data_IF_607549280054
#
_entry.id   IF_607549280054
#
_cell.length_a   1.000
_cell.length_b   1.000
_cell.length_c   1.000
_cell.angle_alpha   90.00
_cell.angle_beta   90.00
_cell.angle_gamma   90.00
#
_symmetry.space_group_name_H-M   'P 1'
#
loop_
_entity.id
_entity.type
_entity.pdbx_description
1 polymer ?
#
# COMPACT_ATOMS: atom_id res chain seq x y z
N UNK A 1 -22.20 -44.58 -10.61
CA UNK A 1 -22.68 -45.62 -9.68
C UNK A 1 -24.47 -45.22 -9.48
N UNK A 2 -25.34 -45.97 -9.63
CA UNK A 2 -26.60 -46.35 -8.77
C UNK A 2 -26.12 -46.85 -7.47
N UNK A 3 -26.29 -45.88 -6.19
CA UNK A 3 -26.36 -46.40 -5.04
C UNK A 3 -27.97 -46.63 -5.01
N UNK A 4 -28.55 -47.45 -4.54
CA UNK A 4 -30.11 -47.93 -3.95
C UNK A 4 -30.06 -47.15 -2.23
N UNK A 5 -31.15 -47.00 -2.58
CA UNK A 5 -31.37 -46.16 -1.06
C UNK A 5 -31.63 -46.46 0.26
N UNK A 6 -31.23 -48.52 0.15
CA UNK A 6 -31.26 -48.87 1.65
C UNK A 6 -29.87 -49.20 1.70
N UNK A 7 -28.57 -48.79 0.97
CA UNK A 7 -27.52 -49.14 1.01
C UNK A 7 -27.10 -48.11 2.36
N UNK A 8 -26.30 -48.59 3.27
CA UNK A 8 -25.35 -47.93 3.87
C UNK A 8 -24.59 -47.21 3.95
N UNK A 9 -24.07 -46.24 4.33
CA UNK A 9 -22.99 -44.94 4.06
C UNK A 9 -21.82 -45.99 4.13
N UNK A 10 -21.15 -46.17 3.20
CA UNK A 10 -19.65 -46.75 3.66
C UNK A 10 -19.17 -45.42 3.99
N UNK A 11 -18.56 -46.05 5.20
CA UNK A 11 -17.74 -44.96 6.34
C UNK A 11 -16.08 -45.09 5.70
N UNK A 12 -15.98 -44.96 4.47
CA UNK A 12 -14.42 -44.75 3.72
C UNK A 12 -13.58 -43.68 4.56
N UNK A 13 -13.04 -44.05 5.40
CA UNK A 13 -11.46 -43.30 6.04
C UNK A 13 -10.32 -43.32 5.27
N UNK A 14 -10.10 -42.39 3.95
CA UNK A 14 -9.29 -41.95 3.44
C UNK A 14 -8.21 -41.30 3.90
N UNK A 15 -7.27 -41.51 4.36
CA UNK A 15 -5.94 -40.95 4.93
C UNK A 15 -5.18 -39.83 3.27
N UNK A 16 -5.22 -39.12 3.44
CA UNK A 16 -4.77 -38.08 2.81
C UNK A 16 -3.67 -37.27 3.47
N UNK A 17 -2.51 -36.75 2.82
CA UNK A 17 -1.09 -36.35 3.48
C UNK A 17 -0.58 -35.73 2.00
N UNK A 18 -0.20 -34.44 2.68
CA UNK A 18 0.36 -33.44 1.87
C UNK A 18 1.71 -33.57 1.90
N UNK A 19 2.20 -33.69 0.58
CA UNK A 19 3.71 -33.43 0.30
C UNK A 19 4.09 -32.37 -0.51
N UNK A 20 5.71 -32.02 0.08
CA UNK A 20 6.23 -31.08 -1.16
C UNK A 20 6.07 -31.40 -2.75
N UNK A 21 6.58 -30.90 -3.46
CA UNK A 21 6.07 -31.33 -5.00
C UNK A 21 7.16 -31.70 -5.13
N UNK A 22 8.76 -31.52 -4.87
CA UNK A 22 9.98 -31.94 -5.06
C UNK A 22 9.68 -33.62 -4.05
N UNK A 23 9.24 -33.59 -2.99
CA UNK A 23 9.34 -34.74 -2.23
C UNK A 23 8.13 -36.06 -3.22
N UNK A 24 7.32 -35.40 -3.62
CA UNK A 24 6.09 -36.17 -4.59
C UNK A 24 6.76 -36.76 -5.96
N UNK A 25 7.56 -35.52 -6.44
CA UNK A 25 8.57 -36.43 -7.72
C UNK A 25 9.52 -37.10 -7.30
N UNK A 26 10.19 -36.77 -6.66
CA UNK A 26 11.32 -37.83 -5.49
C UNK A 26 10.63 -39.41 -5.12
N UNK A 27 8.96 -39.24 -4.63
CA UNK A 27 8.63 -40.54 -4.29
C UNK A 27 8.21 -41.52 -5.47
N UNK A 28 7.39 -40.50 -7.13
CA UNK A 28 7.06 -40.98 -7.83
C UNK A 28 8.15 -41.79 -8.56
N UNK A 29 9.29 -41.00 -8.63
CA UNK A 29 10.39 -41.66 -9.69
C UNK A 29 11.21 -43.01 -8.58
N UNK A 30 10.96 -42.78 -7.39
CA UNK A 30 11.36 -44.54 -6.90
C UNK A 30 10.70 -45.62 -6.70
N UNK A 31 9.13 -44.61 -7.06
CA UNK A 31 8.05 -46.16 -7.30
C UNK A 31 8.03 -46.37 -8.73
N UNK A 32 8.52 -45.69 -9.97
CA UNK A 32 8.88 -46.43 -10.99
C UNK A 32 9.98 -47.26 -11.22
N UNK A 33 10.96 -46.69 -10.57
CA UNK A 33 12.19 -47.82 -10.25
C UNK A 33 11.39 -49.18 -9.50
N UNK A 34 10.55 -49.93 -8.86
CA UNK A 34 10.40 -50.87 -8.83
C UNK A 34 11.11 -51.04 -7.53
N UNK A 35 11.53 -50.05 -6.69
CA UNK A 35 12.39 -50.30 -5.35
C UNK A 35 11.10 -50.35 -4.11
N UNK A 36 11.65 -51.15 -3.19
CA UNK A 36 11.26 -51.29 -2.04
C UNK A 36 11.04 -49.93 -1.15
N UNK A 37 10.33 -48.85 -1.66
CA UNK A 37 9.80 -47.46 -1.16
C UNK A 37 9.24 -47.91 0.48
N UNK A 38 9.94 -47.23 1.79
CA UNK A 38 9.26 -47.19 3.23
C UNK A 38 9.35 -45.64 3.36
N UNK A 39 7.56 -44.89 3.54
CA UNK A 39 7.38 -43.91 3.54
C UNK A 39 7.72 -43.31 5.26
N UNK A 40 7.90 -42.60 5.72
CA UNK A 40 7.89 -42.00 7.22
C UNK A 40 7.37 -41.07 7.00
N UNK A 41 5.71 -41.12 7.80
CA UNK A 41 5.08 -39.49 7.54
C UNK A 41 5.47 -38.68 9.01
N UNK A 42 5.81 -37.17 8.78
CA UNK A 42 6.08 -36.55 9.95
C UNK A 42 5.61 -35.20 9.69
N UNK A 43 4.49 -34.85 10.13
CA UNK A 43 3.96 -33.16 9.88
C UNK A 43 5.17 -32.18 11.11
N UNK A 44 5.76 -31.39 10.60
CA UNK A 44 6.47 -30.67 11.52
C UNK A 44 6.30 -29.53 11.82
N UNK A 45 6.05 -28.99 13.23
CA UNK A 45 5.73 -28.34 13.77
C UNK A 45 5.97 -26.65 13.23
N UNK A 46 4.83 -26.49 13.04
CA UNK A 46 4.41 -24.49 12.71
C UNK A 46 5.04 -23.76 13.31
N UNK A 47 5.82 -22.55 13.41
CA UNK A 47 6.27 -21.60 14.35
C UNK A 47 4.92 -21.00 14.77
N UNK A 48 4.86 -20.21 15.79
CA UNK A 48 3.53 -19.73 16.26
C UNK A 48 3.59 -18.41 15.60
N UNK A 49 5.04 -17.98 15.55
CA UNK A 49 4.53 -16.47 14.93
C UNK A 49 6.30 -16.37 14.09
N UNK A 50 6.47 -16.04 12.67
CA UNK A 50 7.27 -16.26 11.48
C UNK A 50 7.97 -14.76 12.01
N UNK A 51 9.55 -14.56 11.81
CA UNK A 51 10.42 -13.43 11.69
C UNK A 51 9.69 -12.79 10.63
N UNK A 52 9.98 -13.36 9.20
CA UNK A 52 9.12 -12.70 7.98
C UNK A 52 8.18 -11.94 8.53
N UNK A 53 6.86 -11.79 9.27
CA UNK A 53 6.07 -11.09 9.55
C UNK A 53 5.96 -9.96 10.20
N UNK A 54 7.40 -9.89 11.20
CA UNK A 54 8.03 -8.53 11.70
C UNK A 54 8.67 -7.68 11.02
N UNK A 55 9.37 -8.37 9.94
CA UNK A 55 9.88 -7.75 9.38
C UNK A 55 9.21 -7.15 8.01
N UNK A 56 8.33 -7.50 7.62
CA UNK A 56 6.55 -7.43 6.77
C UNK A 56 6.43 -5.90 7.66
N UNK A 57 5.98 -6.04 9.02
CA UNK A 57 5.63 -4.96 9.96
C UNK A 57 6.18 -3.56 10.25
N UNK A 58 7.88 -4.08 10.16
CA UNK A 58 8.90 -2.67 9.99
C UNK A 58 8.60 -2.13 8.51
N UNK A 59 8.72 -2.87 7.96
CA UNK A 59 8.63 -2.13 6.11
C UNK A 59 7.49 -1.30 6.21
N UNK A 60 6.28 -2.37 6.26
CA UNK A 60 4.80 -1.39 6.39
C UNK A 60 4.65 -0.17 7.06
N UNK A 61 5.13 -0.05 8.63
CA UNK A 61 4.97 0.76 9.35
C UNK A 61 6.33 1.93 8.62
N UNK A 62 7.79 1.31 8.46
CA UNK A 62 8.70 2.08 7.86
C UNK A 62 8.07 3.11 6.71
N UNK A 63 7.52 2.02 5.88
CA UNK A 63 7.15 2.81 4.28
C UNK A 63 5.92 4.34 4.34
N UNK A 64 5.23 4.04 5.26
CA UNK A 64 4.28 4.78 5.67
C UNK A 64 4.96 5.93 6.42
N UNK A 65 6.04 6.17 7.44
CA UNK A 65 6.83 6.68 8.04
C UNK A 65 7.44 7.74 7.03
N UNK A 66 8.31 7.18 6.00
CA UNK A 66 8.90 8.02 4.94
C UNK A 66 8.00 8.34 4.32
N UNK A 67 6.79 7.83 3.73
CA UNK A 67 6.29 8.46 2.87
C UNK A 67 5.07 9.84 3.48
N UNK A 68 5.07 9.74 4.60
CA UNK A 68 3.79 10.74 5.32
C UNK A 68 5.18 12.11 5.38
N UNK A 69 6.38 11.49 5.90
CA UNK A 69 7.04 12.69 6.44
C UNK A 69 7.67 13.43 5.18
N UNK A 70 7.97 12.73 3.66
CA UNK A 70 7.69 13.39 2.63
C UNK A 70 6.52 13.59 2.07
N UNK A 71 5.78 13.40 1.78
CA UNK A 71 4.54 13.81 1.58
C UNK A 71 4.11 15.24 2.50
N UNK A 72 4.24 15.51 3.43
CA UNK A 72 4.03 16.80 4.67
C UNK A 72 5.34 17.67 3.71
N UNK A 73 6.48 17.16 3.61
CA UNK A 73 7.71 18.04 3.29
C UNK A 73 7.44 18.98 1.89
N UNK A 74 7.17 18.05 0.55
CA UNK A 74 6.33 18.46 -0.49
C UNK A 74 5.24 19.16 -0.26
N UNK A 75 4.32 19.15 0.28
CA UNK A 75 3.40 20.30 1.20
C UNK A 75 3.73 21.46 1.43
N UNK A 76 4.66 21.26 2.16
CA UNK A 76 5.21 22.92 2.74
C UNK A 76 5.76 23.27 1.72
N UNK A 77 6.82 22.74 0.95
CA UNK A 77 7.67 23.86 0.13
C UNK A 77 6.94 24.18 -1.18
N UNK A 78 5.67 23.55 -1.75
CA UNK A 78 4.32 23.96 -2.15
C UNK A 78 4.02 25.25 -1.85
N UNK A 79 3.29 25.11 -0.73
CA UNK A 79 2.93 26.52 0.06
C UNK A 79 3.42 27.65 -0.03
N UNK A 80 5.02 27.35 0.77
CA UNK A 80 6.49 28.66 0.79
C UNK A 80 6.38 29.11 -0.89
N UNK A 81 6.62 28.06 -1.98
CA UNK A 81 6.87 28.96 -3.09
C UNK A 81 5.66 29.60 -3.60
N UNK A 82 4.09 28.96 -3.62
CA UNK A 82 2.65 30.20 -3.62
C UNK A 82 3.10 31.23 -3.15
N UNK A 83 2.92 31.31 -1.60
CA UNK A 83 3.32 32.70 -1.09
C UNK A 83 4.46 33.50 -1.50
N UNK A 84 5.56 32.66 -1.96
CA UNK A 84 6.85 33.61 -2.67
C UNK A 84 6.41 34.09 -3.99
N UNK A 85 5.50 33.59 -5.08
CA UNK A 85 5.05 33.80 -6.07
C UNK A 85 3.67 34.85 -5.60
N UNK A 86 2.64 34.52 -4.49
CA UNK A 86 1.68 36.12 -4.36
C UNK A 86 2.32 37.18 -4.27
N UNK A 87 3.68 37.37 -3.49
CA UNK A 87 4.35 38.08 -2.79
C UNK A 87 4.76 38.91 -3.53
N UNK A 88 5.70 38.34 -5.24
CA UNK A 88 6.25 38.39 -5.98
C UNK A 88 4.72 39.30 -6.83
N UNK A 89 3.93 38.57 -7.06
CA UNK A 89 2.79 38.65 -7.93
C UNK A 89 2.13 40.25 -7.65
N UNK A 90 2.51 40.95 -6.64
CA UNK A 90 1.66 42.29 -6.57
C UNK A 90 1.94 43.11 -7.59
N UNK A 91 2.88 43.24 -8.50
CA UNK A 91 3.05 43.85 -9.44
C UNK A 91 2.50 43.34 -10.89
N UNK A 92 2.36 42.26 -10.79
CA UNK A 92 1.63 42.02 -12.51
C UNK A 92 0.28 40.96 -12.25
N UNK A 93 -0.62 41.01 -11.23
CA UNK A 93 -2.19 40.50 -11.65
C UNK A 93 -3.59 41.05 -12.32
N UNK A 94 -3.11 40.58 -13.20
CA UNK A 94 -4.62 40.88 -14.25
C UNK A 94 -4.16 39.72 -15.34
N UNK A 95 -3.38 39.02 -15.99
CA UNK A 95 -3.42 38.41 -17.01
C UNK A 95 -2.44 36.81 -16.96
N UNK A 96 -3.41 35.98 -16.44
CA UNK A 96 -3.40 34.44 -16.32
C UNK A 96 -4.03 34.02 -15.28
N UNK A 97 -5.58 33.28 -15.06
CA UNK A 97 -6.06 32.67 -14.76
C UNK A 97 -6.01 31.49 -15.79
N UNK A 98 -4.92 30.10 -15.94
CA UNK A 98 -5.36 28.92 -16.40
C UNK A 98 -4.03 28.50 -15.89
N UNK A 99 -4.05 27.34 -15.55
CA UNK A 99 -3.38 25.61 -15.68
C UNK A 99 -1.98 26.13 -14.49
N UNK A 100 -1.60 26.09 -13.33
CA UNK A 100 -0.65 25.48 -12.52
C UNK A 100 -1.55 24.16 -12.24
N UNK A 101 -1.31 22.98 -12.84
CA UNK A 101 -1.23 21.65 -12.79
C UNK A 101 -0.44 21.13 -11.22
N UNK A 102 -1.14 21.27 -10.22
CA UNK A 102 -0.06 20.64 -8.96
C UNK A 102 -0.57 19.24 -9.12
N UNK A 103 0.10 18.29 -9.61
CA UNK A 103 0.15 17.16 -9.87
C UNK A 103 -0.51 15.82 -8.37
N UNK A 104 -0.98 16.51 -7.68
CA UNK A 104 -1.67 15.87 -6.42
C UNK A 104 -3.62 15.67 -7.05
N UNK A 105 -3.72 14.43 -6.70
CA UNK A 105 -5.02 14.08 -6.85
C UNK A 105 -5.57 13.87 -5.70
N UNK A 106 -6.41 14.69 -5.21
CA UNK A 106 -7.32 14.53 -4.21
C UNK A 106 -8.32 13.62 -4.70
N UNK A 107 -8.95 12.74 -3.02
CA UNK A 107 -9.93 12.04 -3.23
C UNK A 107 -11.03 12.15 -3.28
N UNK A 108 -12.31 12.18 -3.91
CA UNK A 108 -13.50 12.53 -3.04
C UNK A 108 -14.69 11.17 -2.77
N UNK A 109 -15.57 11.93 -2.01
CA UNK A 109 -16.44 10.91 -1.84
C UNK A 109 -16.64 10.11 -2.74
N UNK A 110 -17.47 10.32 -3.65
CA UNK A 110 -17.83 9.17 -5.09
C UNK A 110 -16.65 8.66 -5.37
N UNK A 111 -15.25 9.07 -5.33
CA UNK A 111 -14.59 8.26 -5.81
C UNK A 111 -14.08 7.04 -4.82
N UNK A 112 -14.44 7.64 -3.80
CA UNK A 112 -14.05 6.26 -2.32
C UNK A 112 -15.15 4.77 -2.52
N UNK A 113 -16.58 5.71 -3.10
CA UNK A 113 -17.45 4.70 -3.20
C UNK A 113 -16.80 3.75 -4.59
N UNK A 114 -16.74 4.78 -5.47
CA UNK A 114 -16.31 3.96 -6.95
C UNK A 114 -15.28 2.95 -6.92
N UNK A 115 -14.37 3.12 -5.88
CA UNK A 115 -13.49 2.80 -5.84
C UNK A 115 -13.51 0.98 -5.24
N UNK A 116 -14.98 0.73 -4.33
CA UNK A 116 -15.15 -0.59 -4.00
C UNK A 116 -15.56 -1.30 -5.21
N UNK A 117 -16.56 -0.16 -5.82
CA UNK A 117 -17.09 -1.14 -7.44
C UNK A 117 -16.27 -1.77 -8.12
N UNK A 118 -15.54 -0.67 -8.43
CA UNK A 118 -14.46 -0.87 -9.77
C UNK A 118 -13.63 -2.09 -8.99
N UNK A 119 -12.67 -2.06 -7.80
CA UNK A 119 -12.09 -2.78 -7.07
C UNK A 119 -12.61 -4.60 -7.00
N UNK A 120 -13.74 -4.31 -6.64
CA UNK A 120 -14.60 -5.52 -6.53
C UNK A 120 -15.03 -6.33 -7.98
N UNK A 121 -15.02 -5.41 -9.00
CA UNK A 121 -15.06 -5.70 -10.59
C UNK A 121 -13.83 -6.64 -11.38
N UNK A 122 -12.96 -5.75 -10.63
CA UNK A 122 -11.76 -6.37 -10.56
C UNK A 122 -11.50 -7.51 -10.15
N UNK A 123 -11.37 -7.57 -9.02
CA UNK A 123 -11.26 -9.00 -8.39
C UNK A 123 -11.86 -9.96 -8.86
N UNK A 124 -13.27 -10.09 -9.49
CA UNK A 124 -14.49 -11.37 -9.54
C UNK A 124 -13.49 -11.32 -11.15
N UNK A 125 -12.71 -10.16 -12.43
CA UNK A 125 -12.42 -10.30 -13.65
C UNK A 125 -10.67 -11.32 -13.03
N UNK A 126 -10.39 -11.01 -11.86
CA UNK A 126 -9.11 -11.58 -11.56
C UNK A 126 -9.40 -12.90 -11.60
N UNK A 127 -10.28 -13.57 -10.74
CA UNK A 127 -11.02 -14.73 -10.31
C UNK A 127 -11.34 -15.39 -11.48
N UNK A 128 -11.99 -14.98 -12.15
CA UNK A 128 -12.90 -15.81 -13.23
C UNK A 128 -11.66 -15.79 -14.65
N UNK A 129 -10.79 -15.12 -14.70
CA UNK A 129 -9.87 -14.90 -15.80
C UNK A 129 -8.22 -15.16 -15.28
N UNK A 130 -8.28 -15.94 -14.42
CA UNK A 130 -7.09 -16.21 -14.06
C UNK A 130 -5.91 -16.62 -14.52
N UNK A 131 -5.88 -16.54 -16.11
CA UNK A 131 -5.20 -16.38 -16.87
C UNK A 131 -3.73 -16.21 -16.71
N UNK A 132 -2.64 -16.82 -17.59
CA UNK A 132 -1.35 -16.82 -17.44
C UNK A 132 -1.29 -15.40 -17.80
N UNK A 133 -1.63 -14.84 -19.32
CA UNK A 133 -1.52 -13.82 -19.97
C UNK A 133 -2.14 -12.58 -18.69
N UNK A 134 -3.39 -12.77 -18.46
CA UNK A 134 -4.11 -11.54 -17.14
C UNK A 134 -2.48 -11.21 -16.12
N UNK A 135 -2.03 -12.32 -16.08
CA UNK A 135 -0.36 -12.03 -14.71
C UNK A 135 0.44 -11.50 -15.16
N UNK A 136 0.76 -11.65 -16.33
CA UNK A 136 1.36 -10.73 -17.49
C UNK A 136 1.33 -9.57 -17.37
N UNK A 137 0.22 -9.41 -17.93
CA UNK A 137 -0.35 -8.03 -17.79
C UNK A 137 -0.17 -7.11 -17.04
N UNK A 138 -0.28 -8.11 -15.35
CA UNK A 138 -0.61 -6.98 -14.03
C UNK A 138 1.17 -6.89 -13.98
N UNK A 139 2.17 -7.58 -14.35
CA UNK A 139 3.86 -7.80 -14.13
C UNK A 139 4.03 -6.52 -15.24
N UNK A 140 3.26 -6.46 -16.60
CA UNK A 140 3.68 -4.84 -16.97
C UNK A 140 3.01 -4.32 -16.47
N UNK A 141 2.16 -3.96 -15.97
CA UNK A 141 1.92 -2.93 -15.17
C UNK A 141 2.71 -2.47 -14.34
N UNK A 142 2.91 -3.18 -13.25
CA UNK A 142 3.83 -3.31 -11.99
C UNK A 142 5.07 -2.61 -12.33
N UNK A 143 5.46 -3.36 -13.38
CA UNK A 143 7.06 -2.47 -13.83
C UNK A 143 6.91 -1.16 -14.49
N UNK A 144 5.86 -0.78 -15.04
CA UNK A 144 5.49 0.75 -15.62
C UNK A 144 5.57 1.75 -13.98
N UNK A 145 4.41 1.20 -13.20
CA UNK A 145 4.39 2.02 -12.23
C UNK A 145 5.97 1.40 -10.93
N UNK A 146 6.59 0.51 -11.50
CA UNK A 146 8.05 0.11 -10.27
C UNK A 146 9.08 1.48 -11.30
N UNK A 147 8.78 1.17 -11.98
CA UNK A 147 10.02 2.49 -13.10
C UNK A 147 10.18 3.56 -12.64
N UNK A 148 8.48 4.18 -12.49
CA UNK A 148 8.20 5.65 -12.08
C UNK A 148 8.32 5.73 -10.63
N UNK A 149 8.04 4.96 -9.96
CA UNK A 149 7.99 4.60 -8.06
C UNK A 149 9.57 4.99 -7.71
N UNK A 150 10.67 4.35 -8.84
CA UNK A 150 11.99 4.10 -8.02
C UNK A 150 12.73 5.52 -8.85
N UNK A 151 11.91 6.00 -10.15
CA UNK A 151 12.84 7.21 -10.77
C UNK A 151 12.48 8.27 -9.44
N UNK A 152 11.53 8.32 -9.03
CA UNK A 152 10.72 9.40 -8.31
C UNK A 152 11.80 9.58 -7.01
N UNK A 153 11.61 8.31 -6.05
CA UNK A 153 12.55 8.17 -5.15
C UNK A 153 14.01 8.71 -5.05
N UNK A 154 14.57 7.64 -6.14
CA UNK A 154 15.79 8.08 -6.63
C UNK A 154 16.32 9.57 -6.46
N UNK A 155 15.12 10.41 -7.76
CA UNK A 155 15.62 11.67 -8.19
C UNK A 155 16.03 12.85 -6.69
N UNK A 156 14.64 12.16 -5.96
CA UNK A 156 14.90 13.12 -4.66
C UNK A 156 15.36 12.69 -4.00
N UNK A 157 16.40 11.51 -3.53
CA UNK A 157 17.38 11.21 -2.80
C UNK A 157 18.50 11.73 -3.28
N UNK A 158 19.07 11.86 -4.57
CA UNK A 158 19.79 12.21 -5.25
C UNK A 158 19.86 13.47 -4.81
N UNK A 159 18.83 14.67 -5.27
CA UNK A 159 18.72 15.87 -5.18
C UNK A 159 19.17 16.12 -4.58
N UNK A 160 18.82 16.09 -3.24
CA UNK A 160 19.64 16.07 -1.75
C UNK A 160 20.99 15.98 -1.80
N UNK A 161 21.49 15.20 -1.89
CA UNK A 161 23.32 15.24 -2.47
C UNK A 161 23.51 16.40 -3.91
N UNK A 162 22.82 15.92 -4.50
CA UNK A 162 23.60 16.79 -5.60
C UNK A 162 23.00 18.11 -6.26
N UNK A 163 22.40 19.20 -5.27
CA UNK A 163 21.93 20.04 -5.40
C UNK A 163 21.70 21.29 -6.34
N UNK A 164 22.68 21.28 -7.20
CA UNK A 164 23.49 22.07 -8.73
C UNK A 164 22.86 21.32 -9.65
N UNK A 165 22.17 20.05 -9.72
CA UNK A 165 22.12 19.16 -10.85
C UNK A 165 20.89 19.34 -10.98
N UNK A 166 20.02 19.24 -9.84
CA UNK A 166 18.61 19.25 -9.75
C UNK A 166 17.94 20.03 -10.26
N UNK A 167 18.65 21.19 -10.16
CA UNK A 167 17.97 22.71 -11.01
C UNK A 167 18.33 23.01 -11.86
N UNK A 168 18.68 22.36 -12.87
CA UNK A 168 18.82 22.14 -14.34
C UNK A 168 18.14 21.49 -15.03
N UNK A 169 17.19 22.25 -15.86
CA UNK A 169 16.27 21.63 -17.09
C UNK A 169 16.72 21.37 -18.73
N UNK A 170 16.14 20.48 -19.14
CA UNK A 170 15.84 20.41 -20.37
C UNK A 170 14.64 20.50 -20.76
N UNK A 171 14.50 21.09 -22.08
CA UNK A 171 13.54 20.96 -22.58
C UNK A 171 13.64 19.77 -23.83
N UNK A 172 12.85 18.80 -23.13
CA UNK A 172 13.10 17.30 -24.09
C UNK A 172 11.82 17.66 -25.07
N UNK A 173 12.11 17.18 -26.63
CA UNK A 173 10.68 17.62 -27.57
C UNK A 173 9.90 16.48 -26.91
N UNK A 174 8.74 16.66 -26.93
CA UNK A 174 7.20 15.64 -26.22
C UNK A 174 7.14 15.48 -24.80
N UNK A 175 8.07 15.50 -24.20
CA UNK A 175 8.06 15.63 -22.67
C UNK A 175 7.76 16.93 -21.84
N UNK A 176 8.22 18.10 -22.31
CA UNK A 176 8.89 19.03 -22.03
C UNK A 176 9.91 19.44 -20.99
N UNK A 177 9.90 20.26 -20.05
CA UNK A 177 11.35 20.50 -19.32
C UNK A 177 11.38 19.45 -18.05
N UNK A 178 12.36 18.42 -18.43
CA UNK A 178 12.77 17.51 -17.60
C UNK A 178 13.76 17.86 -16.40
N UNK A 179 14.37 17.57 -15.48
CA UNK A 179 15.48 17.67 -14.69
C UNK A 179 16.61 16.56 -15.45
N UNK A 180 18.27 17.36 -15.86
CA UNK A 180 19.30 16.38 -15.86
C UNK A 180 19.12 14.90 -15.11
N UNK A 181 18.56 14.97 -13.81
CA UNK A 181 19.32 14.14 -12.87
C UNK A 181 17.93 13.38 -13.21
N UNK A 182 16.94 13.10 -13.75
CA UNK A 182 15.85 12.21 -14.28
C UNK A 182 16.02 11.77 -15.27
N UNK A 183 16.55 12.56 -16.58
CA UNK A 183 17.19 11.99 -17.37
C UNK A 183 18.33 10.71 -17.32
N UNK A 184 19.23 11.51 -16.62
CA UNK A 184 20.64 10.35 -15.86
C UNK A 184 19.93 9.00 -15.03
N UNK A 185 18.98 9.22 -14.45
CA UNK A 185 18.39 7.88 -13.32
C UNK A 185 17.66 6.92 -14.28
N UNK A 186 16.77 7.57 -15.54
CA UNK A 186 15.72 6.77 -16.21
C UNK A 186 16.58 5.38 -16.39
N UNK A 187 17.51 5.25 -17.29
CA UNK A 187 18.11 4.14 -17.66
C UNK A 187 18.40 3.42 -16.62
N UNK A 188 18.85 3.39 -15.63
CA UNK A 188 19.10 2.51 -14.56
C UNK A 188 17.76 1.94 -13.54
N UNK A 189 16.58 2.73 -13.42
CA UNK A 189 15.79 2.54 -13.10
C UNK A 189 15.03 1.11 -13.92
N UNK A 190 15.07 1.62 -15.68
CA UNK A 190 14.72 0.34 -16.52
C UNK A 190 15.17 -0.56 -16.61
N UNK A 191 16.86 -0.53 -16.41
CA UNK A 191 17.36 -1.76 -16.19
C UNK A 191 16.85 -2.50 -15.22
N UNK A 192 16.92 -1.72 -14.20
CA UNK A 192 16.37 -2.68 -12.75
C UNK A 192 15.04 -3.01 -12.90
N UNK A 193 14.04 -2.37 -13.16
CA UNK A 193 12.73 -3.22 -13.67
C UNK A 193 12.72 -4.51 -14.81
N UNK A 194 13.33 -4.29 -15.90
CA UNK A 194 13.66 -5.23 -16.59
C UNK A 194 14.70 -6.74 -16.43
N UNK A 195 15.66 -6.52 -15.33
CA UNK A 195 16.41 -7.70 -14.27
C UNK A 195 15.22 -8.39 -13.84
N UNK A 196 14.66 -7.21 -13.07
CA UNK A 196 13.66 -7.79 -11.55
C UNK A 196 12.52 -8.48 -13.27
N UNK A 197 11.80 -8.20 -13.88
CA UNK A 197 10.54 -8.73 -14.98
C UNK A 197 11.19 -10.07 -15.36
N UNK A 198 12.76 -10.37 -15.54
CA UNK A 198 12.74 -11.38 -16.64
C UNK A 198 13.56 -12.56 -15.40
N UNK A 199 14.20 -11.92 -14.11
CA UNK A 199 14.29 -13.04 -13.09
C UNK A 199 13.42 -13.13 -12.27
N UNK A 200 11.91 -12.83 -12.32
CA UNK A 200 10.83 -12.74 -11.36
C UNK A 200 10.69 -13.93 -10.77
N UNK A 201 10.83 -15.06 -11.42
CA UNK A 201 10.40 -16.70 -10.54
C UNK A 201 12.12 -16.95 -9.87
N UNK A 202 13.34 -16.21 -10.05
CA UNK A 202 14.43 -16.97 -9.00
C UNK A 202 13.85 -16.59 -7.57
N UNK A 203 14.86 -17.51 -6.28
CA UNK A 203 14.31 -17.46 -5.20
C UNK A 203 14.90 -16.07 -4.52
N UNK A 204 15.58 -14.99 -5.12
CA UNK A 204 15.95 -14.00 -4.08
C UNK A 204 15.45 -12.84 -5.02
N UNK A 205 13.89 -13.21 -6.24
CA UNK A 205 13.31 -12.05 -7.03
C UNK A 205 12.43 -11.05 -5.99
N UNK A 206 12.12 -12.13 -4.65
CA UNK A 206 11.15 -10.73 -4.04
C UNK A 206 12.13 -9.73 -3.56
N UNK A 207 12.90 -9.30 -3.11
CA UNK A 207 14.01 -8.35 -2.95
C UNK A 207 13.63 -7.26 -4.02
N UNK A 208 13.72 -7.55 -5.43
CA UNK A 208 13.30 -6.92 -6.18
C UNK A 208 11.89 -6.04 -6.23
N UNK A 209 11.49 -7.16 -6.28
CA UNK A 209 9.77 -6.87 -5.73
C UNK A 209 9.78 -5.87 -5.10
N UNK A 210 9.83 -6.02 -3.75
CA UNK A 210 9.76 -5.52 -2.50
C UNK A 210 10.37 -3.50 -2.47
N UNK A 211 11.20 -3.94 -3.33
CA UNK A 211 11.83 -2.59 -3.45
C UNK A 211 11.22 -1.63 -4.73
N UNK A 212 10.44 -2.33 -5.65
CA UNK A 212 9.78 -1.76 -6.15
C UNK A 212 8.14 -1.18 -5.61
N UNK A 213 7.49 -2.26 -5.21
CA UNK A 213 6.48 -2.22 -4.39
C UNK A 213 6.62 -1.07 -3.22
N UNK A 214 7.74 -0.80 -2.91
CA UNK A 214 8.23 0.28 -1.44
C UNK A 214 7.95 1.77 -2.47
N UNK A 215 8.91 1.60 -3.71
CA UNK A 215 8.78 2.72 -3.97
C UNK A 215 7.23 3.34 -4.54
N UNK A 216 6.94 2.19 -5.43
CA UNK A 216 5.66 2.61 -5.68
C UNK A 216 4.80 3.09 -4.70
N UNK A 217 4.46 2.59 -3.66
CA UNK A 217 3.70 3.16 -2.50
C UNK A 217 4.07 4.25 -1.90
N UNK A 218 4.94 4.22 -1.87
CA UNK A 218 5.68 5.91 -1.28
C UNK A 218 5.13 7.19 -2.74
N UNK A 219 5.55 6.58 -3.90
CA UNK A 219 4.64 7.70 -4.81
C UNK A 219 3.51 7.93 -4.63
N UNK A 220 2.72 6.35 -4.85
CA UNK A 220 0.82 6.62 -4.79
C UNK A 220 0.65 7.61 -3.13
N UNK A 221 1.37 7.51 -2.01
CA UNK A 221 1.20 8.24 -1.06
C UNK A 221 1.00 9.74 -1.07
N UNK A 222 2.47 10.57 -2.49
CA UNK A 222 2.49 11.70 -3.09
C UNK A 222 1.79 11.99 -3.45
N UNK A 223 1.46 11.34 -4.05
CA UNK A 223 0.67 12.09 -5.69
C UNK A 223 -1.28 11.87 -5.20
N UNK A 224 -1.84 10.70 -4.08
CA UNK A 224 -2.88 10.45 -3.74
C UNK A 224 -3.37 11.16 -2.51
N UNK A 225 -4.08 11.91 -2.21
CA UNK A 225 -4.60 12.98 -1.20
C UNK A 225 -5.61 13.13 -0.77
N UNK A 226 -5.89 12.72 0.57
CA UNK A 226 -7.04 12.30 1.49
C UNK A 226 -7.28 14.41 1.76
N UNK A 227 -8.25 14.82 1.42
CA UNK A 227 -8.87 16.36 1.46
C UNK A 227 -9.25 16.41 2.76
N UNK A 228 -9.82 15.88 3.36
CA UNK A 228 -10.80 15.73 4.59
C UNK A 228 -10.74 14.59 5.46
N UNK A 229 -11.02 14.52 6.79
CA UNK A 229 -11.20 13.04 7.58
C UNK A 229 -12.78 12.43 6.89
N UNK A 230 -13.77 13.57 6.14
CA UNK A 230 -14.87 12.73 5.76
C UNK A 230 -14.60 12.15 4.79
N UNK A 231 -13.81 12.36 3.67
CA UNK A 231 -13.52 11.67 2.63
C UNK A 231 -12.65 9.99 3.37
N UNK A 232 -11.80 10.49 4.42
CA UNK A 232 -10.91 9.61 4.95
C UNK A 232 -11.65 8.68 5.54
N UNK A 233 -12.99 8.94 6.19
CA UNK A 233 -13.78 7.80 6.47
C UNK A 233 -14.39 7.25 5.77
N UNK A 234 -14.91 7.65 5.05
CA UNK A 234 -15.88 6.82 3.63
C UNK A 234 -14.74 5.97 3.22
N UNK A 235 -13.52 6.24 2.67
CA UNK A 235 -12.60 5.67 2.02
C UNK A 235 -12.45 4.26 2.87
N UNK A 236 -12.09 4.12 4.05
CA UNK A 236 -11.68 3.48 5.05
C UNK A 236 -12.51 2.40 5.50
N UNK A 237 -13.77 3.42 5.53
CA UNK A 237 -15.44 2.18 5.59
C UNK A 237 -15.35 1.17 4.56
N UNK A 238 -15.16 2.07 3.44
CA UNK A 238 -15.65 1.26 2.17
C UNK A 238 -14.65 0.25 2.52
N UNK A 239 -13.57 0.05 2.36
CA UNK A 239 -12.22 -0.54 2.22
C UNK A 239 -12.54 -1.64 3.29
N UNK A 240 -12.59 -1.45 4.73
CA UNK A 240 -13.23 -2.37 5.69
C UNK A 240 -14.82 -3.49 5.15
N UNK A 241 -15.52 -2.76 4.84
CA UNK A 241 -16.47 -3.35 4.47
C UNK A 241 -15.88 -4.67 3.32
N UNK A 242 -15.43 -4.07 2.10
CA UNK A 242 -14.74 -4.72 0.81
C UNK A 242 -14.06 -6.05 1.42
N UNK A 243 -12.87 -5.67 2.65
CA UNK A 243 -11.80 -6.68 2.84
C UNK A 243 -13.04 -7.93 3.35
N UNK A 244 -13.73 -7.86 4.45
CA UNK A 244 -15.15 -8.64 5.13
C UNK A 244 -15.19 -9.46 4.05
N UNK A 245 -16.22 -8.58 3.06
CA UNK A 245 -16.81 -9.40 2.31
C UNK A 245 -15.94 -10.16 1.20
N UNK A 246 -14.90 -9.53 1.01
CA UNK A 246 -14.37 -10.75 -0.12
C UNK A 246 -13.31 -11.90 0.52
N UNK A 247 -12.61 -11.97 1.79
CA UNK A 247 -12.61 -12.72 3.13
C UNK A 247 -13.48 -13.87 3.19
N UNK A 248 -14.72 -13.33 3.84
CA UNK A 248 -15.59 -13.94 4.57
C UNK A 248 -16.73 -14.72 3.76
N UNK A 249 -17.73 -13.25 2.98
CA UNK A 249 -18.50 -13.81 2.41
C UNK A 249 -18.20 -14.21 1.01
N UNK A 250 -17.51 -13.67 0.56
CA UNK A 250 -17.16 -14.49 -0.66
C UNK A 250 -17.11 -16.15 -0.87
N UNK A 251 -16.18 -16.86 0.65
CA UNK A 251 -16.32 -18.52 0.89
C UNK A 251 -17.72 -18.63 0.97
N UNK A 252 -18.90 -18.19 1.16
CA UNK A 252 -19.84 -18.46 1.04
C UNK A 252 -20.49 -18.63 -0.03
N UNK A 253 -20.56 -17.57 -1.25
CA UNK A 253 -21.05 -17.31 -2.50
C UNK A 253 -20.32 -18.48 -3.49
N UNK A 254 -18.95 -18.54 -3.42
CA UNK A 254 -18.09 -19.31 -4.24
C UNK A 254 -17.44 -20.58 -3.81
N UNK A 255 -17.60 -21.33 -2.67
CA UNK A 255 -16.83 -22.03 -1.92
C UNK A 255 -15.67 -22.10 -1.52
N UNK A 256 -14.90 -20.84 -1.95
CA UNK A 256 -13.25 -20.09 -1.85
C UNK A 256 -13.46 -18.98 -1.42
N UNK A 257 -12.23 -18.91 -0.69
CA UNK A 257 -12.39 -17.00 -0.30
C UNK A 257 -11.34 -16.37 -1.78
N UNK A 258 -12.17 -15.97 -2.69
CA UNK A 258 -11.91 -15.33 -4.01
C UNK A 258 -10.83 -14.49 -3.70
N UNK A 259 -10.30 -13.32 -2.35
CA UNK A 259 -9.29 -12.86 -2.02
C UNK A 259 -8.05 -13.45 -1.94
N UNK A 260 -7.95 -14.74 -1.57
CA UNK A 260 -7.02 -15.87 -1.00
C UNK A 260 -6.68 -16.22 -1.96
N UNK A 261 -7.08 -17.03 -3.03
CA UNK A 261 -7.13 -17.69 -4.26
C UNK A 261 -6.09 -16.67 -5.26
N UNK A 262 -6.81 -15.76 -5.31
CA UNK A 262 -6.17 -14.47 -6.04
C UNK A 262 -4.97 -14.28 -5.37
N UNK A 263 -4.81 -14.08 -4.51
CA UNK A 263 -3.32 -13.11 -3.93
C UNK A 263 -2.43 -14.61 -4.18
N UNK A 264 -2.52 -15.93 -3.62
CA UNK A 264 -1.79 -16.80 -3.92
C UNK A 264 -1.34 -17.26 -5.34
N UNK A 265 -2.38 -16.66 -6.33
CA UNK A 265 -2.49 -17.42 -7.70
C UNK A 265 -2.86 -19.17 -7.62
N UNK A 266 -3.15 -19.80 -6.76
CA UNK A 266 -3.49 -21.18 -6.90
C UNK A 266 -3.82 -22.27 -8.09
N UNK A 267 -4.34 -21.09 -8.95
CA UNK A 267 -4.80 -21.31 -10.38
C UNK A 267 -4.24 -21.19 -11.49
N UNK A 268 -3.18 -20.92 -11.48
CA UNK A 268 -2.04 -20.27 -12.83
C UNK A 268 -0.96 -21.06 -12.61
N UNK A 269 -0.41 -21.46 -11.12
CA UNK A 269 0.95 -22.08 -11.39
C UNK A 269 2.30 -21.20 -10.89
N UNK A 270 2.11 -20.00 -10.81
CA UNK A 270 2.77 -18.82 -10.62
C UNK A 270 2.99 -18.32 -9.47
N UNK A 271 3.65 -17.26 -8.75
CA UNK A 271 4.07 -16.96 -7.71
C UNK A 271 3.33 -15.55 -7.51
N UNK A 272 1.74 -16.10 -7.35
CA UNK A 272 1.02 -14.68 -7.15
C UNK A 272 0.67 -13.73 -7.75
N UNK A 273 -0.11 -12.57 -7.27
CA UNK A 273 0.09 -11.45 -8.18
C UNK A 273 1.08 -10.41 -7.46
N UNK A 274 2.35 -9.77 -8.29
CA UNK A 274 2.70 -8.76 -8.17
C UNK A 274 2.66 -7.80 -7.36
N UNK A 275 1.66 -6.96 -6.89
CA UNK A 275 0.74 -6.15 -6.03
C UNK A 275 1.00 -6.31 -4.55
N UNK A 276 1.99 -7.43 -3.94
CA UNK A 276 2.23 -7.70 -2.58
C UNK A 276 3.67 -7.53 -2.22
N UNK A 277 3.63 -6.84 -0.98
CA UNK A 277 5.06 -7.46 -0.16
C UNK A 277 5.17 -8.56 0.01
N UNK A 278 6.78 -9.14 -0.37
CA UNK A 278 6.61 -11.13 -0.08
C UNK A 278 7.84 -10.96 0.92
N UNK A 279 8.03 -11.78 2.02
CA UNK A 279 8.84 -11.84 2.90
C UNK A 279 9.52 -13.66 3.20
N UNK A 280 10.48 -14.67 2.27
CA UNK A 280 10.46 -15.96 2.42
C UNK A 280 10.32 -16.13 3.99
N UNK A 281 9.40 -17.69 4.38
CA UNK A 281 9.05 -18.00 5.71
C UNK A 281 10.73 -18.32 5.91
N UNK A 282 11.57 -17.78 6.96
CA UNK A 282 12.31 -18.60 7.40
C UNK A 282 12.74 -19.66 8.38
N UNK A 283 12.32 -20.14 9.31
CA UNK A 283 11.90 -21.15 10.25
C UNK A 283 10.30 -21.77 10.38
N UNK A 284 10.03 -21.69 8.83
CA UNK A 284 9.20 -22.99 8.59
C UNK A 284 9.32 -23.84 7.65
N UNK A 285 8.88 -25.32 8.04
CA UNK A 285 9.38 -26.18 7.19
C UNK A 285 9.07 -26.31 6.11
N UNK A 286 7.65 -26.22 5.87
CA UNK A 286 6.77 -25.98 4.89
C UNK A 286 7.07 -24.89 3.51
N UNK A 287 8.31 -24.06 4.37
CA UNK A 287 8.82 -22.80 3.23
C UNK A 287 7.45 -21.78 2.94
N UNK A 288 7.83 -21.24 1.87
CA UNK A 288 6.55 -20.24 1.40
C UNK A 288 6.70 -19.05 2.35
N UNK A 289 6.10 -18.01 1.45
CA UNK A 289 6.04 -16.42 1.88
C UNK A 289 5.40 -16.23 2.55
N UNK A 290 5.15 -15.10 3.75
CA UNK A 290 4.62 -14.46 4.56
C UNK A 290 4.41 -13.03 3.35
N UNK A 291 2.85 -12.59 3.69
CA UNK A 291 2.39 -11.53 2.12
C UNK A 291 2.07 -10.36 3.25
N UNK A 292 1.94 -8.99 2.72
CA UNK A 292 0.93 -8.21 2.84
C UNK A 292 0.69 -7.30 1.78
N UNK A 293 -0.88 -6.85 1.65
CA UNK A 293 -1.43 -5.86 0.33
C UNK A 293 -0.51 -5.03 0.33
N UNK A 294 -0.67 -4.07 -0.89
CA UNK A 294 -0.54 -2.74 -0.62
C UNK A 294 -1.40 -2.03 -0.28
N UNK A 295 -3.01 -2.66 -0.86
CA UNK A 295 -4.23 -2.28 -0.26
C UNK A 295 -3.98 -1.61 1.56
N UNK A 296 -3.80 -2.56 1.89
CA UNK A 296 -3.27 -2.57 3.73
C UNK A 296 -2.38 -1.62 3.88
N UNK A 297 -1.87 -1.35 3.52
CA UNK A 297 -0.76 -0.15 3.69
C UNK A 297 -0.78 0.78 2.95
N UNK A 298 -1.31 1.16 1.73
CA UNK A 298 -1.43 2.75 1.29
C UNK A 298 -3.20 3.12 1.71
N UNK A 299 -4.04 2.17 1.73
CA UNK A 299 -5.41 2.88 1.92
C UNK A 299 -5.52 3.92 3.81
N UNK A 300 -4.84 2.68 4.77
CA UNK A 300 -4.59 3.84 5.94
C UNK A 300 -3.11 4.46 5.85
N UNK A 301 -2.37 4.37 4.95
CA UNK A 301 -1.17 5.54 4.97
C UNK A 301 -2.01 6.65 4.64
N UNK A 302 -2.96 6.74 3.57
CA UNK A 302 -3.53 8.07 3.41
C UNK A 302 -4.19 8.92 3.97
N UNK A 303 -4.51 8.14 5.23
CA UNK A 303 -5.01 8.81 5.98
C UNK A 303 -4.08 9.37 7.25
N UNK A 304 -2.91 8.63 7.83
CA UNK A 304 -1.88 9.04 7.90
C UNK A 304 -1.02 9.67 7.57
N UNK A 305 -0.50 10.34 6.50
CA UNK A 305 -0.01 10.92 5.39
C UNK A 305 -0.71 12.31 5.59
N UNK A 306 -2.10 12.60 5.53
CA UNK A 306 -3.32 13.72 6.12
C UNK A 306 -2.69 13.70 7.16
N UNK A 307 -2.46 13.21 8.30
CA UNK A 307 -2.12 13.24 9.75
C UNK A 307 -1.51 14.56 9.78
N UNK A 308 -0.61 13.86 9.15
CA UNK A 308 1.14 14.87 9.20
C UNK A 308 1.35 15.96 8.67
N UNK A 309 0.64 15.73 7.64
CA UNK A 309 0.32 17.31 6.68
C UNK A 309 -0.54 18.13 7.58
N UNK A 310 -1.76 17.87 8.15
CA UNK A 310 -2.57 18.89 9.30
C UNK A 310 -1.72 19.01 10.35
N UNK A 311 -0.89 18.15 10.93
CA UNK A 311 -0.19 18.35 12.15
C UNK A 311 0.88 19.97 11.70
N UNK A 312 1.84 19.56 11.03
CA UNK A 312 2.39 20.69 10.62
C UNK A 312 1.90 21.81 10.05
N UNK A 313 1.33 21.91 9.69
CA UNK A 313 -0.05 23.08 8.94
C UNK A 313 -0.61 24.04 10.02
N UNK A 314 -0.62 22.73 11.34
CA UNK A 314 -1.13 23.53 12.76
C UNK A 314 -0.29 23.84 13.45
N UNK A 315 1.27 24.01 12.71
CA UNK A 315 1.91 23.85 13.67
C UNK A 315 2.04 23.22 15.21
N UNK A 316 1.45 22.05 15.49
CA UNK A 316 1.51 21.24 16.60
C UNK A 316 2.95 20.29 16.99
N UNK A 317 3.04 20.46 17.63
CA UNK A 317 4.44 19.34 18.65
C UNK A 317 3.62 17.78 18.26
N UNK A 318 4.96 17.05 18.11
CA UNK A 318 4.41 15.74 17.90
C UNK A 318 4.06 14.93 18.58
N UNK A 319 3.49 15.09 19.83
CA UNK A 319 2.88 14.60 20.77
C UNK A 319 1.54 15.06 20.97
N UNK A 320 1.41 16.71 20.81
CA UNK A 320 0.49 17.07 20.68
C UNK A 320 -0.42 17.09 19.13
N UNK A 321 0.42 16.05 18.05
CA UNK A 321 -0.31 15.71 16.75
C UNK A 321 -1.12 14.57 16.99
N UNK A 322 -1.66 14.59 15.89
CA UNK A 322 -2.38 13.30 15.47
C UNK A 322 -2.02 11.97 14.90
N UNK A 323 -0.32 12.72 13.98
CA UNK A 323 0.39 11.97 13.49
C UNK A 323 1.16 10.52 14.36
N UNK A 324 1.55 10.84 15.30
CA UNK A 324 2.78 9.93 16.64
C UNK A 324 1.25 9.02 16.79
N UNK A 325 0.35 9.36 17.15
CA UNK A 325 -1.10 7.97 17.63
C UNK A 325 -1.10 7.60 16.06
N UNK A 326 -1.59 7.94 15.15
CA UNK A 326 -2.15 7.22 14.20
C UNK A 326 -1.12 6.29 13.51
N UNK A 327 0.14 6.72 13.74
CA UNK A 327 1.10 5.73 13.08
C UNK A 327 1.54 4.20 14.53
N UNK A 328 1.25 4.71 15.65
CA UNK A 328 1.32 3.83 16.72
C UNK A 328 -0.69 2.83 16.73
N UNK A 329 -1.46 3.38 16.46
CA UNK A 329 -2.43 2.98 16.14
C UNK A 329 -2.49 2.20 14.43
N UNK A 330 -2.36 2.43 13.48
CA UNK A 330 -1.73 1.47 12.92
C UNK A 330 -1.12 0.36 12.94
N UNK A 331 0.67 0.39 13.61
CA UNK A 331 1.46 -0.47 14.10
C UNK A 331 0.68 -1.71 15.25
N UNK A 332 0.13 -0.88 15.99
CA UNK A 332 -0.87 -1.85 16.84
C UNK A 332 -1.90 -2.98 16.11
N UNK A 333 -2.74 -1.76 14.96
CA UNK A 333 -3.59 -3.12 14.26
C UNK A 333 -3.13 -4.28 13.25
N UNK A 334 -2.05 -3.63 12.80
CA UNK A 334 -1.27 -4.44 12.14
C UNK A 334 -0.87 -5.22 12.53
N UNK A 335 0.02 -5.63 13.74
CA UNK A 335 0.42 -6.53 14.92
C UNK A 335 -1.05 -7.58 15.17
N UNK A 336 -1.86 -6.78 15.51
CA UNK A 336 -3.23 -7.40 16.08
C UNK A 336 -3.68 -8.64 14.62
N UNK A 337 -3.58 -7.92 13.40
CA UNK A 337 -3.74 -8.96 12.24
C UNK A 337 -2.80 -10.29 12.32
N UNK A 338 -1.72 -10.06 12.12
CA UNK A 338 -0.32 -11.37 12.53
C UNK A 338 -0.74 -12.17 13.53
N UNK A 339 -1.39 -11.93 14.67
CA UNK A 339 -1.50 -12.24 15.90
C UNK A 339 -3.16 -13.31 15.43
N UNK A 340 -3.48 -12.92 15.27
CA UNK A 340 -5.19 -13.26 14.71
C UNK A 340 -4.55 -14.36 13.62
N UNK A 341 -4.49 -14.31 12.24
CA UNK A 341 -4.01 -14.75 11.14
C UNK A 341 -3.16 -16.44 12.18
N UNK A 342 -2.36 -16.11 13.04
CA UNK A 342 -0.95 -17.01 13.14
C UNK A 342 -2.62 -17.92 13.93
N UNK A 343 -3.27 -17.44 14.87
CA UNK A 343 -4.33 -17.98 15.78
C UNK A 343 -5.53 -18.64 14.90
N UNK A 344 -5.79 -18.48 13.61
CA UNK A 344 -6.77 -19.31 13.22
C UNK A 344 -6.51 -20.40 11.89
N UNK A 345 -5.38 -20.56 12.22
CA UNK A 345 -5.40 -22.10 11.71
C UNK A 345 -5.22 -21.99 10.43
N UNK A 346 -4.50 -21.75 9.74
CA UNK A 346 -4.40 -20.89 8.10
C UNK A 346 -5.83 -20.40 7.33
N UNK A 347 -6.64 -20.35 8.16
CA UNK A 347 -7.97 -19.30 7.49
C UNK A 347 -7.11 -17.48 7.39
N UNK A 348 -7.42 -17.02 6.26
CA UNK A 348 -7.17 -15.99 5.50
C UNK A 348 -7.83 -15.02 6.21
N UNK A 349 -6.85 -14.21 6.65
CA UNK A 349 -7.62 -13.15 7.63
C UNK A 349 -7.92 -11.64 7.15
N UNK A 350 -8.86 -10.70 6.74
CA UNK A 350 -9.03 -9.26 6.62
C UNK A 350 -8.12 -8.43 7.47
N UNK A 351 -7.02 -8.30 6.42
CA UNK A 351 -6.33 -7.07 7.68
C UNK A 351 -6.95 -5.83 7.89
N UNK A 352 -7.84 -5.06 7.18
CA UNK A 352 -8.08 -3.94 7.39
C UNK A 352 -9.49 -4.23 8.87
N UNK A 353 -10.13 -5.57 8.79
CA UNK A 353 -10.95 -5.53 9.69
C UNK A 353 -10.29 -5.20 11.30
N UNK A 354 -8.62 -5.49 11.46
CA UNK A 354 -7.91 -4.81 12.47
C UNK A 354 -7.22 -3.48 12.35
N UNK A 355 -7.24 -2.80 10.84
CA UNK A 355 -6.59 -1.50 10.91
C UNK A 355 -7.32 -0.62 10.98
N UNK A 356 -8.26 -0.33 10.01
CA UNK A 356 -9.21 0.33 10.23
C UNK A 356 -9.70 0.97 11.82
N UNK A 357 -10.10 -0.32 12.23
CA UNK A 357 -11.00 0.24 13.89
C UNK A 357 -9.36 1.31 14.45
N UNK A 358 -8.48 0.53 14.95
CA UNK A 358 -7.49 1.24 15.24
C UNK A 358 -7.09 2.45 14.88
N UNK A 359 -6.61 2.34 13.44
CA UNK A 359 -6.50 3.82 13.04
C UNK A 359 -7.44 5.02 12.76
N UNK A 360 -8.63 4.56 12.48
CA UNK A 360 -9.79 5.90 12.18
C UNK A 360 -10.50 6.26 13.55
N UNK A 361 -10.28 4.59 14.65
CA UNK A 361 -10.89 5.18 15.80
C UNK A 361 -10.09 5.86 16.90
N UNK A 362 -8.87 6.23 16.48
CA UNK A 362 -7.50 6.67 17.43
C UNK A 362 -8.30 8.32 16.81
N UNK A 363 -8.00 8.35 15.53
CA UNK A 363 -8.30 9.63 14.39
C UNK A 363 -9.54 10.50 15.24
N UNK A 364 -10.53 9.53 15.36
CA UNK A 364 -12.09 10.51 15.27
C UNK A 364 -12.13 10.53 16.94
N UNK A 365 -11.45 9.39 17.49
CA UNK A 365 -11.34 10.11 19.66
C UNK A 365 -10.40 11.08 19.87
N UNK A 366 -9.58 11.24 19.02
CA UNK A 366 -8.33 12.02 19.45
C UNK A 366 -9.15 13.80 18.54
N UNK A 367 -9.61 13.75 17.68
CA UNK A 367 -10.06 14.95 17.01
C UNK A 367 -11.44 15.54 18.04
N UNK A 368 -12.20 14.06 18.26
CA UNK A 368 -13.03 14.79 19.44
C UNK A 368 -12.77 15.03 20.56
N UNK A 369 -11.66 14.88 21.50
CA UNK A 369 -11.35 14.83 22.63
C UNK A 369 -10.48 16.42 22.74
N UNK A 370 -10.18 16.71 21.29
CA UNK A 370 -9.16 18.23 20.92
C UNK A 370 -10.47 19.32 20.66
N UNK A 371 -11.08 19.07 20.19
CA UNK A 371 -12.11 19.81 19.96
C UNK A 371 -11.92 20.47 18.03
N UNK A 372 -11.39 19.75 17.75
CA UNK A 372 -10.80 19.83 16.21
C UNK A 372 -11.69 19.00 15.44
N UNK A 373 -12.59 18.37 15.48
CA UNK A 373 -13.42 17.45 14.78
C UNK A 373 -14.03 18.20 13.64
N UNK A 374 -14.94 19.27 13.75
CA UNK A 374 -15.30 19.50 12.55
C UNK A 374 -14.61 20.46 11.79
N UNK A 375 -13.60 20.59 12.18
CA UNK A 375 -12.43 21.41 11.24
C UNK A 375 -11.80 20.22 10.28
N UNK A 376 -11.53 19.23 11.19
CA UNK A 376 -10.52 17.96 10.34
C UNK A 376 -11.58 17.16 9.42
N UNK A 377 -12.81 17.40 9.68
CA UNK A 377 -14.30 16.20 9.04
C UNK A 377 -14.32 17.49 7.88
N UNK A 378 -14.84 18.55 7.53
CA UNK A 378 -15.25 19.64 6.69
C UNK A 378 -13.72 19.96 5.86
N UNK A 379 -13.29 20.77 6.12
CA UNK A 379 -12.14 21.74 5.96
C UNK A 379 -10.85 20.85 5.59
N UNK A 380 -10.14 19.90 6.50
CA UNK A 380 -9.32 18.88 6.18
C UNK A 380 -7.94 20.16 6.68
N UNK A 381 -7.72 21.12 6.53
CA UNK A 381 -6.21 22.44 7.10
C UNK A 381 -7.49 22.86 8.03
N UNK A 382 -6.08 23.40 9.46
CA UNK A 382 -6.05 24.59 10.11
C UNK A 382 -6.66 25.40 9.63
N UNK A 383 -7.65 26.41 10.68
CA UNK A 383 -7.89 28.04 10.08
C UNK A 383 -6.71 29.14 9.89
N UNK A 384 -5.94 29.21 8.79
CA UNK A 384 -5.33 30.12 8.79
C UNK A 384 -5.56 31.48 8.66
N UNK A 385 -5.23 32.15 9.41
CA UNK A 385 -5.16 33.68 9.72
C UNK A 385 -4.84 34.67 8.23
N UNK A 386 -6.32 34.98 7.55
CA UNK A 386 -5.53 36.07 6.77
C UNK A 386 -4.16 37.26 6.86
N UNK A 387 -3.28 37.07 6.45
CA UNK A 387 -2.48 37.59 6.31
C UNK A 387 -2.30 39.00 6.41
N UNK A 388 -3.72 39.65 5.26
CA UNK A 388 -4.10 40.83 5.49
C UNK A 388 -4.53 41.62 6.91
N UNK A 389 -4.71 40.80 7.65
CA UNK A 389 -5.08 41.22 8.63
C UNK A 389 -4.10 41.46 9.97
N UNK A 390 -3.24 40.74 9.46
CA UNK A 390 -1.72 40.92 10.38
C UNK A 390 -0.54 42.51 9.77
N UNK A 391 -0.97 42.99 8.55
CA UNK A 391 -0.49 44.21 7.70
C UNK A 391 -0.71 45.14 8.69
N UNK A 392 -2.55 45.22 8.77
CA UNK A 392 -3.53 46.34 8.94
C UNK A 392 -3.33 46.70 10.34
N UNK A 393 -2.78 45.43 10.97
CA UNK A 393 -2.77 45.73 12.33
C UNK A 393 -1.11 46.15 12.58
N UNK A 394 -0.11 46.09 12.19
CA UNK A 394 1.41 46.37 12.07
C UNK A 394 1.29 47.79 11.70
N UNK A 395 0.68 47.78 10.53
CA UNK A 395 0.37 49.16 9.98
C UNK A 395 -0.46 50.36 11.04
N UNK A 396 -1.67 50.08 10.88
CA UNK A 396 -2.27 51.00 12.46
C UNK A 396 -0.83 50.75 14.04
N UNK A 397 -0.67 49.75 14.39
CA UNK A 397 0.51 50.05 15.54
C UNK A 397 1.87 50.98 15.31
N UNK A 398 2.20 51.24 13.84
CA UNK A 398 3.15 52.23 13.52
C UNK A 398 2.80 54.01 13.20
N UNK A 399 1.44 53.84 13.12
CA UNK A 399 0.50 55.40 12.99
C UNK A 399 0.56 55.67 13.83
N UNK A 400 0.64 54.82 15.42
CA UNK A 400 0.13 55.42 16.68
C UNK A 400 1.62 55.91 17.52
N UNK A 401 2.36 55.71 16.87
CA UNK A 401 3.64 56.22 17.80
C UNK A 401 4.62 57.32 16.60
#
# INVERSE_FOLDING_TARGET
MVCEPDETDLDIHIPAVMLPQDAGTSLEKLLMNSSSVSVQLYSPRRPLVDIAEVFLWLMAVGTILCASYWSAWSAREAAIEQEKLLKDGSDELQNMKGEGASGVVDINTTSAVLFVVVASCFLVILYKLMSFWFVELLVVLFCIGGVEGLQTCLVALLSRWFKRTGESFIKVPFFGAVSYLTLAVSPFCLAFVVVWAVYRNVSFAWIGQDILGIALIITVLQIVHVPNLKVGTVLLSCAFLYDIFWVFVSKKLFHESVMIVVARGDRSGEDGIPMLLKIPRMFDPWGGYSIIGFGDILLPGLLIAFSLRYDWLAKKNLRAGYFLWAMFAYGLGLLITYIALNLMDGHGQPALLYIVPFTLGTFLTLGKKRGDLKILWTRGEPERTCPHFQLQQTEESNEEK
#
